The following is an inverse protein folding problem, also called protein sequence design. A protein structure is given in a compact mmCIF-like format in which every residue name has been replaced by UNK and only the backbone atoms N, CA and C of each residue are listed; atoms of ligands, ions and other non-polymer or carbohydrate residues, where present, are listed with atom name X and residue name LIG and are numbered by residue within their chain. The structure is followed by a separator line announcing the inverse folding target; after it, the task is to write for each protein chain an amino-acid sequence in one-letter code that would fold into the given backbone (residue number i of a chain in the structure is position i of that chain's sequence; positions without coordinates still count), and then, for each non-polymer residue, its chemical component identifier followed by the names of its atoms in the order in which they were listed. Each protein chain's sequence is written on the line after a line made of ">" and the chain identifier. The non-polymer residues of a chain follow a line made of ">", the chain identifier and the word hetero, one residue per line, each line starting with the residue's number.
data_IF_789515787480
#
_entry.id   IF_789515787480
#
_cell.length_a   1.000
_cell.length_b   1.000
_cell.length_c   1.000
_cell.angle_alpha   90.00
_cell.angle_beta   90.00
_cell.angle_gamma   90.00
#
_symmetry.space_group_name_H-M   'P 1'
#
loop_
_entity.id
_entity.type
_entity.pdbx_description
1 polymer ?
#
# COMPACT_ATOMS: atom_id res chain seq x y z
N UNK A 1 -7.05 6.30 4.11
CA UNK A 1 -7.38 5.93 2.48
C UNK A 1 -7.48 7.40 1.68
N UNK A 2 -8.18 8.52 2.50
CA UNK A 2 -8.22 9.72 1.54
C UNK A 2 -6.97 10.18 0.68
N UNK A 3 -5.55 9.63 1.96
CA UNK A 3 -4.41 10.23 1.20
C UNK A 3 -4.00 9.64 -0.48
N UNK A 4 -4.02 8.22 -0.56
CA UNK A 4 -3.91 7.43 -1.70
C UNK A 4 -4.99 7.24 -2.92
N UNK A 5 -6.25 7.51 -2.31
CA UNK A 5 -7.12 8.45 -3.50
C UNK A 5 -7.20 9.49 -3.95
N UNK A 6 -6.43 10.30 -3.18
CA UNK A 6 -6.12 11.74 -4.16
C UNK A 6 -5.54 11.29 -5.41
N UNK A 7 -4.12 10.84 -5.15
CA UNK A 7 -3.59 10.11 -6.38
C UNK A 7 -4.06 9.39 -7.08
N UNK A 8 -5.86 9.13 -7.23
CA UNK A 8 -6.55 7.79 -7.79
C UNK A 8 -5.89 6.58 -7.49
N UNK A 9 -5.31 5.88 -6.43
CA UNK A 9 -4.70 5.18 -6.04
C UNK A 9 -5.10 4.07 -4.99
N UNK A 10 -5.84 3.53 -5.88
CA UNK A 10 -7.18 2.62 -4.82
C UNK A 10 -6.46 1.40 -3.96
N UNK A 11 -5.47 1.58 -2.99
CA UNK A 11 -4.41 0.12 -2.63
C UNK A 11 -6.25 -1.02 -1.84
N UNK A 12 -5.03 -1.79 -1.69
CA UNK A 12 -6.21 -2.60 -1.11
C UNK A 12 -6.34 -2.54 0.52
N UNK A 13 -7.93 -3.09 1.04
CA UNK A 13 -7.83 -2.63 2.41
C UNK A 13 -7.06 -2.78 3.39
N UNK A 14 -6.34 -3.48 3.37
CA UNK A 14 -5.70 -3.88 4.40
C UNK A 14 -3.74 -3.26 4.61
N UNK A 15 -4.11 -2.52 3.69
CA UNK A 15 -2.64 -1.23 3.80
C UNK A 15 -2.27 -1.24 5.10
N UNK A 16 -3.64 -0.04 5.90
CA UNK A 16 -3.76 0.48 6.77
C UNK A 16 -3.03 -0.27 7.83
N UNK A 17 -3.71 -1.65 7.71
CA UNK A 17 -3.43 -2.43 9.18
C UNK A 17 -2.25 -2.56 9.20
N UNK A 18 -1.63 -3.28 7.80
CA UNK A 18 -0.14 -3.94 7.42
C UNK A 18 0.52 -2.73 8.02
N UNK A 19 0.48 -1.71 7.48
CA UNK A 19 1.50 -0.53 8.16
C UNK A 19 1.18 -0.52 9.85
N UNK A 20 0.52 -0.25 10.24
CA UNK A 20 0.03 -0.04 12.04
C UNK A 20 0.72 -1.19 12.48
N UNK A 21 0.37 -2.71 11.67
CA UNK A 21 1.39 -3.94 12.36
C UNK A 21 2.53 -3.62 12.23
N UNK A 22 3.40 -3.14 11.03
CA UNK A 22 4.86 -2.90 10.91
C UNK A 22 5.21 -2.00 12.05
N UNK A 23 4.42 -0.69 12.06
CA UNK A 23 4.77 -0.05 13.11
C UNK A 23 5.32 -0.74 14.86
N UNK A 24 4.10 -1.48 14.97
CA UNK A 24 4.08 -2.31 16.33
C UNK A 24 5.11 -3.04 16.36
N UNK A 25 5.36 -3.62 15.19
CA UNK A 25 6.85 -4.66 15.55
C UNK A 25 7.76 -4.32 15.67
N UNK A 26 8.34 -2.80 15.07
CA UNK A 26 9.28 -1.57 15.38
C UNK A 26 9.61 -1.30 16.87
N UNK A 27 7.95 -0.82 17.13
CA UNK A 27 7.71 -0.15 18.40
C UNK A 27 8.59 -1.21 19.88
N UNK A 28 7.88 -2.46 19.27
CA UNK A 28 8.46 -3.80 20.34
C UNK A 28 9.68 -3.83 20.11
N UNK A 29 10.66 -3.22 19.43
CA UNK A 29 12.09 -3.62 18.81
C UNK A 29 12.40 -5.45 18.50
N UNK A 30 10.98 -5.55 18.18
CA UNK A 30 10.76 -7.11 16.91
C UNK A 30 11.22 -7.65 15.93
N UNK A 31 11.77 -6.35 15.56
CA UNK A 31 12.25 -6.22 13.86
C UNK A 31 12.98 -4.75 13.92
N UNK A 32 14.15 -5.12 13.30
CA UNK A 32 15.31 -4.03 13.12
C UNK A 32 14.53 -2.57 12.30
N UNK A 33 15.42 -1.80 11.81
CA UNK A 33 15.34 -0.82 10.70
C UNK A 33 15.57 -1.46 9.54
N UNK A 34 16.47 -2.38 9.40
CA UNK A 34 16.40 -2.77 8.14
C UNK A 34 15.45 -3.69 7.21
N UNK A 35 15.03 -4.83 8.24
CA UNK A 35 13.38 -5.59 8.14
C UNK A 35 12.74 -4.69 8.01
N UNK A 36 12.33 -3.60 8.79
CA UNK A 36 10.81 -2.45 8.80
C UNK A 36 10.95 -1.96 7.79
N UNK A 37 12.21 -1.15 6.57
CA UNK A 37 12.34 -0.60 5.53
C UNK A 37 11.85 -1.35 4.34
N UNK A 38 12.53 -2.74 4.42
CA UNK A 38 12.31 -3.61 3.47
C UNK A 38 10.98 -4.12 3.68
N UNK A 39 10.14 -4.30 4.62
CA UNK A 39 8.58 -4.60 4.12
C UNK A 39 7.93 -3.57 4.14
N UNK A 40 8.05 -2.79 4.57
CA UNK A 40 7.57 -1.38 3.99
C UNK A 40 7.63 -1.18 2.54
N UNK A 41 8.94 -1.31 1.78
CA UNK A 41 9.29 -1.07 0.70
C UNK A 41 8.89 -2.36 -0.28
N UNK A 42 8.33 -3.34 0.09
CA UNK A 42 7.71 -4.61 -0.45
C UNK A 42 5.96 -4.44 -0.29
N UNK A 43 5.75 -3.70 0.62
CA UNK A 43 3.90 -3.69 0.56
C UNK A 43 3.58 -2.24 -0.36
N UNK A 44 4.55 -1.22 -0.44
CA UNK A 44 4.32 0.15 -1.51
C UNK A 44 4.44 -0.41 -3.10
N UNK A 45 5.42 -1.46 -2.99
CA UNK A 45 5.61 -2.58 -4.21
C UNK A 45 4.66 -3.01 -4.66
N UNK A 46 4.25 -3.80 -4.14
CA UNK A 46 2.44 -4.43 -3.94
C UNK A 46 0.95 -2.89 -4.44
N UNK A 47 1.13 -2.41 -3.73
CA UNK A 47 0.25 -0.72 -4.06
C UNK A 47 0.45 -0.70 -5.32
N UNK A 48 1.89 -0.57 -5.43
CA UNK A 48 2.04 0.14 -6.91
C UNK A 48 2.01 -0.98 -8.41
N UNK A 49 1.92 -2.28 -7.86
CA UNK A 49 1.24 -2.82 -9.17
C UNK A 49 -0.43 -2.91 -9.56
N UNK A 50 -0.84 -2.94 -7.83
CA UNK A 50 -2.45 -3.27 -7.79
C UNK A 50 -2.56 -1.63 -8.97
N UNK A 51 -2.02 -0.57 -8.67
CA UNK A 51 -2.24 0.61 -8.83
C UNK A 51 -2.01 0.54 -10.92
N UNK A 52 -1.26 -0.28 -11.29
CA UNK A 52 -0.62 -0.35 -12.54
C UNK A 52 -1.92 -1.17 -13.35
N UNK A 53 -2.30 -2.40 -12.27
CA UNK A 53 -3.01 -3.15 -12.83
C UNK A 53 -4.90 -2.80 -13.11
N UNK A 54 -5.15 -1.48 -12.93
CA UNK A 54 -6.45 -0.88 -12.63
C UNK A 54 -6.75 -1.02 -14.33
N UNK A 55 -8.05 -1.66 -14.47
CA UNK A 55 -8.47 -2.09 -15.45
C UNK A 55 -8.63 -0.47 -16.76
N UNK A 56 -8.17 -0.71 -17.59
CA UNK A 56 -7.75 0.25 -18.64
C UNK A 56 -8.83 0.31 -19.71
N UNK A 57 -9.62 -0.36 -19.84
CA UNK A 57 -10.84 -0.17 -21.09
C UNK A 57 -11.61 0.94 -21.30
N UNK A 58 -12.05 1.02 -22.10
CA UNK A 58 -12.61 2.24 -21.86
C UNK A 58 -13.97 2.99 -21.62
N UNK A 59 -14.84 1.82 -21.09
CA UNK A 59 -16.12 1.32 -20.50
C UNK A 59 -15.41 1.88 -18.55
N UNK A 60 -14.26 1.61 -18.20
CA UNK A 60 -13.77 1.48 -16.86
C UNK A 60 -13.39 2.87 -16.53
N UNK A 61 -12.51 3.78 -17.54
CA UNK A 61 -12.08 4.81 -17.62
C UNK A 61 -12.95 5.85 -17.34
N UNK A 62 -14.39 5.89 -17.58
CA UNK A 62 -15.54 6.79 -17.47
C UNK A 62 -15.54 6.51 -16.04
N UNK A 63 -15.54 5.33 -14.80
CA UNK A 63 -15.88 5.12 -13.60
C UNK A 63 -14.23 6.02 -12.77
N UNK A 64 -13.35 5.64 -12.75
CA UNK A 64 -12.51 5.74 -12.04
C UNK A 64 -11.29 6.82 -12.74
#
# INVERSE_FOLDING_TARGET
>A
MAILANDSIYAPAVVPEALEWALGKWCRHEADRVEISAAIEELFSWVSFTARQKPASDFWKEYF
#
